data_IF_202883007788
#
_entry.id   IF_202883007788
#
_cell.length_a   1.000
_cell.length_b   1.000
_cell.length_c   1.000
_cell.angle_alpha   90.00
_cell.angle_beta   90.00
_cell.angle_gamma   90.00
#
_symmetry.space_group_name_H-M   'P 1'
#
loop_
_entity.id
_entity.type
_entity.pdbx_description
1 polymer ?
#
# COMPACT_ATOMS: atom_id res chain seq x y z
N UNK A 1 -15.12 -9.18 13.53
CA UNK A 1 -14.31 -9.30 11.97
C UNK A 1 -12.98 -8.69 11.87
N UNK A 2 -12.62 -9.41 10.97
CA UNK A 2 -10.97 -8.57 10.73
C UNK A 2 -10.97 -8.08 9.88
N UNK A 3 -9.73 -7.49 10.10
CA UNK A 3 -9.22 -5.67 9.39
C UNK A 3 -8.19 -6.18 8.42
N UNK A 4 -8.34 -5.58 7.51
CA UNK A 4 -7.33 -5.99 6.72
C UNK A 4 -6.74 -4.57 5.81
N UNK A 5 -5.46 -4.14 6.05
CA UNK A 5 -4.83 -2.67 5.44
C UNK A 5 -3.92 -3.30 4.50
N UNK A 6 -4.31 -2.88 3.13
CA UNK A 6 -3.59 -2.79 1.73
C UNK A 6 -2.68 -1.53 2.07
N UNK A 7 -1.17 -1.29 1.36
CA UNK A 7 -0.59 -0.41 1.30
C UNK A 7 0.34 -0.52 0.06
N UNK A 8 0.33 0.55 -0.42
CA UNK A 8 0.86 0.72 -2.13
C UNK A 8 0.98 2.36 -2.04
N UNK A 9 2.33 2.67 -2.99
CA UNK A 9 2.40 4.43 -3.24
C UNK A 9 1.75 4.63 -3.70
N UNK A 10 0.93 4.07 -5.07
CA UNK A 10 0.07 4.25 -6.14
C UNK A 10 -0.94 3.18 -6.23
N UNK A 11 -2.21 4.01 -6.37
CA UNK A 11 -3.63 3.18 -6.60
C UNK A 11 -3.20 2.31 -7.84
N UNK A 12 -2.64 2.67 -8.80
CA UNK A 12 -2.72 1.46 -9.88
C UNK A 12 -2.21 -0.20 -9.44
N UNK A 13 -1.27 0.29 -8.71
CA UNK A 13 -0.70 -0.84 -7.89
C UNK A 13 -1.72 -2.02 -7.25
N UNK A 14 -2.35 -1.20 -6.32
CA UNK A 14 -3.50 -1.87 -5.62
C UNK A 14 -4.54 -2.46 -6.86
N UNK A 15 -4.78 -2.17 -7.77
CA UNK A 15 -6.22 -1.85 -8.38
C UNK A 15 -5.47 -3.32 -9.14
N UNK A 16 -4.44 -3.21 -9.99
CA UNK A 16 -3.68 -4.31 -10.73
C UNK A 16 -3.45 -5.70 -9.78
N UNK A 17 -2.93 -5.36 -8.70
CA UNK A 17 -1.94 -6.44 -8.49
C UNK A 17 -3.23 -7.65 -6.94
N UNK A 18 -4.56 -6.35 -6.94
CA UNK A 18 -5.21 -6.87 -5.22
C UNK A 18 -6.41 -7.65 -5.88
N UNK A 19 -7.37 -7.62 -6.78
CA UNK A 19 -8.17 -8.84 -7.08
C UNK A 19 -8.02 -10.05 -6.57
N UNK A 20 -7.08 -10.53 -6.87
CA UNK A 20 -7.72 -12.21 -6.22
C UNK A 20 -7.44 -12.18 -4.67
N UNK A 21 -6.82 -11.49 -4.06
CA UNK A 21 -7.09 -11.53 -2.96
C UNK A 21 -7.46 -10.74 -1.80
N UNK A 22 -8.53 -9.77 -2.54
CA UNK A 22 -9.76 -9.12 -2.16
C UNK A 22 -11.25 -9.98 -2.40
N UNK A 23 -11.55 -11.15 -3.50
CA UNK A 23 -11.50 -12.07 -3.21
C UNK A 23 -12.07 -13.01 -2.48
N UNK A 24 -10.91 -12.86 -2.23
CA UNK A 24 -10.87 -14.50 -0.71
C UNK A 24 -10.71 -13.30 0.11
N UNK A 25 -10.73 -12.40 0.61
CA UNK A 25 -10.93 -11.99 1.88
C UNK A 25 -12.28 -11.49 2.08
N UNK A 26 -12.63 -11.39 1.16
CA UNK A 26 -14.19 -11.22 0.82
C UNK A 26 -15.21 -11.97 1.32
N UNK A 27 -14.58 -13.19 1.48
CA UNK A 27 -15.37 -14.88 1.56
C UNK A 27 -15.19 -14.66 2.97
N UNK A 28 -14.39 -14.37 3.15
CA UNK A 28 -13.63 -14.64 4.78
C UNK A 28 -14.50 -13.96 5.67
N UNK A 29 -15.19 -12.75 4.92
CA UNK A 29 -15.51 -11.44 5.69
C UNK A 29 -14.93 -10.55 6.18
N UNK A 30 -13.75 -10.38 6.05
CA UNK A 30 -12.91 -9.24 6.24
C UNK A 30 -13.40 -7.63 5.87
N UNK A 31 -12.97 -6.90 6.90
CA UNK A 31 -12.67 -5.70 6.52
C UNK A 31 -11.58 -4.73 5.80
N UNK A 32 -11.80 -4.45 4.79
CA UNK A 32 -10.84 -4.11 3.77
C UNK A 32 -10.34 -2.60 3.36
N UNK A 33 -9.43 -2.25 3.84
CA UNK A 33 -8.95 -0.42 3.84
C UNK A 33 -7.97 -0.95 3.15
N UNK A 34 -7.89 0.46 1.82
CA UNK A 34 -7.09 0.62 0.87
C UNK A 34 -6.12 2.01 0.87
N UNK A 35 -5.07 1.89 1.26
CA UNK A 35 -4.30 2.83 1.39
C UNK A 35 -3.42 3.06 0.36
N UNK A 36 -3.10 4.44 -0.31
CA UNK A 36 -2.27 4.76 -1.49
C UNK A 36 -2.32 6.53 -1.68
N UNK A 37 -1.66 7.11 -2.67
CA UNK A 37 -1.76 8.29 -3.24
C UNK A 37 -2.56 8.03 -4.33
N UNK A 38 -4.27 8.42 -4.25
CA UNK A 38 -4.87 8.58 -5.51
C UNK A 38 -4.40 9.41 -6.59
N UNK A 39 -4.12 9.58 -6.47
CA UNK A 39 -3.35 10.44 -7.56
C UNK A 39 -1.92 10.57 -8.29
N UNK A 40 -1.15 9.37 -7.51
CA UNK A 40 0.04 8.97 -8.42
C UNK A 40 -0.66 7.28 -9.01
N UNK A 41 0.08 7.11 -10.04
CA UNK A 41 0.09 5.83 -11.15
C UNK A 41 -0.90 6.22 -12.37
N UNK A 42 -0.50 5.34 -13.06
CA UNK A 42 -1.20 5.67 -14.37
C UNK A 42 -2.81 4.99 -14.42
N UNK A 43 -3.83 5.58 -13.80
CA UNK A 43 -4.77 4.99 -13.46
C UNK A 43 -5.94 5.44 -14.02
N UNK A 44 -7.21 5.17 -14.94
CA UNK A 44 -8.06 5.66 -14.86
C UNK A 44 -9.05 5.89 -14.42
N UNK A 45 -10.04 6.75 -14.55
CA UNK A 45 -10.80 6.93 -13.49
C UNK A 45 -12.15 6.40 -13.89
N UNK A 46 -12.45 5.18 -15.08
CA UNK A 46 -13.26 4.73 -15.60
C UNK A 46 -12.70 3.01 -14.79
N UNK A 47 -11.53 2.97 -14.97
CA UNK A 47 -10.80 1.37 -14.66
C UNK A 47 -11.13 1.37 -12.74
N UNK A 48 -10.83 2.76 -12.53
CA UNK A 48 -10.86 2.78 -10.67
C UNK A 48 -12.65 2.38 -10.49
N UNK A 49 -13.55 3.11 -11.33
CA UNK A 49 -15.06 2.81 -10.96
C UNK A 49 -15.37 1.05 -11.28
N UNK A 50 -14.58 0.92 -12.24
CA UNK A 50 -14.90 -0.44 -11.93
C UNK A 50 -14.64 -1.46 -10.67
N UNK A 51 -13.32 -1.36 -10.81
CA UNK A 51 -12.33 -1.76 -9.52
C UNK A 51 -13.73 -1.62 -7.87
N UNK A 52 -14.31 -0.32 -8.11
CA UNK A 52 -15.27 -0.35 -6.95
C UNK A 52 -16.57 -1.03 -7.08
N UNK A 53 -16.98 -0.97 -8.13
CA UNK A 53 -18.31 -2.01 -8.52
C UNK A 53 -17.82 -3.10 -8.30
N UNK A 54 -16.28 -3.55 -8.49
CA UNK A 54 -16.21 -5.44 -8.27
C UNK A 54 -16.23 -5.45 -6.69
N UNK A 55 -16.00 -4.61 -6.17
CA UNK A 55 -15.53 -4.46 -4.37
C UNK A 55 -16.31 -3.32 -3.96
N UNK A 56 -17.31 -3.36 -3.90
CA UNK A 56 -17.82 -1.84 -3.46
C UNK A 56 -17.67 -1.79 -1.87
N UNK A 57 -17.49 -2.56 -1.05
CA UNK A 57 -17.32 -2.15 0.68
C UNK A 57 -15.46 -1.71 0.66
N UNK A 58 -14.78 -1.59 -0.20
CA UNK A 58 -13.79 -1.14 0.14
C UNK A 58 -13.78 0.16 0.86
N UNK A 59 -12.50 0.31 1.71
CA UNK A 59 -12.68 1.85 2.48
C UNK A 59 -11.35 2.43 1.72
N UNK A 60 -11.32 3.63 0.93
CA UNK A 60 -9.72 4.08 0.76
C UNK A 60 -9.91 5.31 1.55
N UNK A 61 -7.98 5.40 1.13
CA UNK A 61 -7.51 6.28 2.07
C UNK A 61 -6.39 6.98 1.51
N UNK A 62 -6.18 8.12 1.10
CA UNK A 62 -5.45 9.02 0.25
C UNK A 62 -4.01 9.37 0.97
N UNK A 63 -2.91 9.06 0.99
CA UNK A 63 -1.65 9.27 1.13
C UNK A 63 -0.84 9.59 0.63
N UNK A 64 -0.07 10.93 0.83
CA UNK A 64 0.96 11.59 -0.38
C UNK A 64 2.44 10.84 -0.74
N UNK A 65 2.28 9.16 -0.44
CA UNK A 65 3.18 8.64 -0.91
C UNK A 65 3.86 8.80 -2.24
N UNK A 66 5.25 9.05 -2.77
CA UNK A 66 5.73 9.02 -4.41
C UNK A 66 6.04 7.63 -4.62
N UNK A 67 6.04 7.16 -6.01
CA UNK A 67 6.99 5.45 -5.84
C UNK A 67 8.19 6.09 -5.98
N UNK A 68 8.73 7.31 -5.89
CA UNK A 68 9.77 7.46 -5.77
C UNK A 68 11.31 7.53 -5.02
N UNK A 69 11.92 6.48 -4.82
CA UNK A 69 12.92 6.68 -3.66
C UNK A 69 13.30 7.98 -3.40
N UNK A 70 13.81 8.59 -4.27
CA UNK A 70 14.09 10.22 -3.69
C UNK A 70 13.08 10.96 -3.60
N UNK A 71 12.12 10.38 -3.80
CA UNK A 71 10.83 11.44 -2.84
C UNK A 71 11.07 11.35 -1.30
N UNK A 72 12.16 11.70 -1.04
CA UNK A 72 12.25 10.78 0.81
C UNK A 72 11.19 12.14 1.83
N UNK A 73 11.27 13.36 1.62
CA UNK A 73 10.82 14.12 2.07
C UNK A 73 9.05 13.38 2.33
N UNK A 74 8.78 13.98 0.94
CA UNK A 74 7.28 13.06 0.33
C UNK A 74 6.52 12.23 1.30
N UNK A 75 7.68 11.19 1.36
CA UNK A 75 7.51 9.95 1.37
C UNK A 75 7.55 9.87 2.99
N UNK A 76 8.34 10.86 3.75
CA UNK A 76 8.54 10.77 5.30
C UNK A 76 7.13 11.31 5.65
N UNK A 77 6.36 12.24 4.84
CA UNK A 77 5.25 13.06 5.59
C UNK A 77 4.03 12.65 5.63
N UNK A 78 4.09 11.59 4.16
CA UNK A 78 2.67 10.31 4.42
C UNK A 78 2.81 9.25 5.14
N UNK A 79 4.19 8.97 5.85
CA UNK A 79 4.41 8.10 6.59
C UNK A 79 4.34 8.19 8.38
N UNK A 80 4.09 9.80 8.20
CA UNK A 80 3.62 10.31 9.70
C UNK A 80 2.49 10.47 9.72
N UNK A 81 1.94 10.87 8.20
CA UNK A 81 0.04 10.19 8.54
C UNK A 81 -0.31 8.76 8.44
N UNK A 82 0.51 8.15 8.18
CA UNK A 82 0.45 6.60 7.92
C UNK A 82 0.27 6.15 9.39
N UNK A 83 1.18 6.39 10.17
CA UNK A 83 1.16 5.91 11.70
C UNK A 83 0.12 6.36 12.31
N UNK A 84 -0.83 7.59 12.52
CA UNK A 84 -1.78 7.69 13.10
C UNK A 84 -2.90 7.35 12.84
N UNK A 85 -3.25 7.04 11.24
CA UNK A 85 -4.02 6.24 10.57
C UNK A 85 -4.20 4.80 10.82
N UNK A 86 -3.14 4.04 10.93
CA UNK A 86 -3.14 2.45 11.38
C UNK A 86 -3.38 2.50 12.83
N UNK A 87 -2.92 3.21 13.46
CA UNK A 87 -3.34 3.52 14.90
C UNK A 87 -5.01 3.82 15.15
N UNK A 88 -5.64 4.25 14.59
CA UNK A 88 -7.15 4.48 14.37
C UNK A 88 -8.00 3.00 13.90
N UNK A 89 -7.04 2.46 13.11
CA UNK A 89 -7.80 1.10 12.02
C UNK A 89 -7.59 -0.27 12.81
N UNK A 90 -6.43 0.23 13.52
CA UNK A 90 -6.16 -1.18 14.43
C UNK A 90 -6.31 -2.60 13.50
N UNK A 91 -5.53 -2.38 12.59
CA UNK A 91 -5.29 -3.70 11.48
C UNK A 91 -5.06 -4.81 12.29
N UNK A 92 -5.61 -6.19 11.59
CA UNK A 92 -5.60 -7.69 12.37
C UNK A 92 -3.86 -7.52 11.67
N UNK A 93 -3.99 -7.19 10.27
CA UNK A 93 -2.59 -7.26 9.37
C UNK A 93 -2.61 -5.73 7.90
N UNK A 94 -1.47 -5.92 7.85
CA UNK A 94 -0.61 -4.97 6.91
C UNK A 94 -0.22 -5.63 6.03
N UNK A 95 -0.54 -5.46 4.88
CA UNK A 95 -0.12 -6.29 3.52
C UNK A 95 0.65 -5.29 2.55
N UNK A 96 1.82 -4.80 2.42
CA UNK A 96 2.58 -3.99 1.97
C UNK A 96 3.00 -4.60 0.13
N UNK A 97 2.67 -3.51 -0.53
CA UNK A 97 3.03 -3.91 -1.73
C UNK A 97 3.53 -2.85 -2.55
N UNK A 98 5.04 -3.14 -3.41
CA UNK A 98 5.96 -2.59 -3.48
C UNK A 98 7.35 -1.81 -2.36
N UNK A 99 7.84 -1.34 -3.37
CA UNK A 99 9.60 -1.21 -2.52
C UNK A 99 9.34 0.35 -1.41
N UNK A 100 8.65 1.19 -1.85
CA UNK A 100 8.26 2.14 -0.78
C UNK A 100 7.39 1.89 -0.53
N UNK A 101 6.20 1.40 0.10
CA UNK A 101 5.20 0.67 0.78
C UNK A 101 5.96 -0.42 1.96
N UNK A 102 7.02 -1.23 1.47
CA UNK A 102 7.66 -2.20 2.42
C UNK A 102 8.38 -1.56 2.96
N UNK A 103 9.12 -0.44 2.50
CA UNK A 103 9.91 0.21 3.54
C UNK A 103 9.07 1.00 4.59
N UNK A 104 8.28 1.93 4.30
CA UNK A 104 7.71 2.66 5.35
C UNK A 104 6.38 1.74 6.33
N UNK A 105 5.67 0.91 5.28
CA UNK A 105 4.40 -0.27 6.12
C UNK A 105 4.92 -0.78 6.93
N UNK A 106 6.12 -1.61 6.76
CA UNK A 106 7.04 -2.59 7.55
C UNK A 106 7.43 -1.94 9.05
N UNK A 107 8.11 -0.68 8.87
CA UNK A 107 8.48 0.49 10.34
C UNK A 107 7.11 0.88 10.37
N UNK A 108 6.26 0.99 10.41
CA UNK A 108 5.32 1.41 10.56
C UNK A 108 4.77 0.46 11.66
N UNK A 109 3.99 -0.56 10.79
CA UNK A 109 4.07 -1.74 11.55
C UNK A 109 4.99 -2.31 12.71
N UNK A 110 6.15 -2.02 12.74
CA UNK A 110 6.95 -2.63 13.49
C UNK A 110 6.58 -2.03 14.85
N UNK A 111 7.01 -0.47 14.80
CA UNK A 111 6.48 0.53 15.57
C UNK A 111 4.85 0.31 16.33
N UNK A 112 3.74 -0.04 15.81
CA UNK A 112 2.81 -0.41 16.42
C UNK A 112 2.28 -2.02 16.51
N UNK A 113 3.42 -2.92 16.55
CA UNK A 113 3.31 -4.07 16.49
C UNK A 113 1.86 -4.87 15.86
N UNK A 114 2.14 -4.45 14.29
CA UNK A 114 0.91 -4.60 13.52
C UNK A 114 1.28 -6.09 12.72
N UNK A 115 1.09 -7.35 12.32
CA UNK A 115 1.74 -8.04 11.66
C UNK A 115 1.68 -7.90 10.49
N UNK A 116 2.65 -8.09 9.63
CA UNK A 116 2.69 -7.39 8.06
C UNK A 116 3.27 -8.71 7.47
N UNK A 117 2.71 -8.33 6.28
CA UNK A 117 3.18 -9.14 4.58
C UNK A 117 3.76 -8.05 3.60
N UNK A 118 4.53 -8.31 3.15
CA UNK A 118 5.24 -7.50 2.54
C UNK A 118 5.50 -8.50 1.08
N UNK A 119 4.90 -8.01 -0.18
CA UNK A 119 5.12 -8.42 -1.80
C UNK A 119 5.74 -7.81 -2.37
N UNK A 120 6.90 -8.02 -2.87
CA UNK A 120 7.93 -7.34 -3.87
C UNK A 120 7.51 -7.70 -5.28
N UNK A 121 7.31 -6.67 -5.87
CA UNK A 121 7.29 -6.29 -7.05
C UNK A 121 8.37 -6.57 -8.36
N UNK A 122 9.48 -5.76 -7.39
CA UNK A 122 10.77 -5.58 -7.84
C UNK A 122 11.76 -5.53 -7.24
N UNK A 123 13.39 -5.63 -7.60
CA UNK A 123 14.36 -5.35 -6.50
C UNK A 123 14.70 -4.56 -7.35
N UNK A 124 15.33 -3.32 -6.16
CA UNK A 124 15.86 -2.23 -6.90
C UNK A 124 17.74 -2.29 -6.92
N UNK A 125 17.59 -3.16 -6.00
CA UNK A 125 19.26 -3.50 -5.93
C UNK A 125 19.71 -5.04 -6.42
N UNK A 126 19.83 -5.19 -7.73
CA UNK A 126 20.57 -5.95 -8.30
C UNK A 126 21.69 -5.67 -8.90
N UNK A 127 22.46 -6.84 -9.90
CA UNK A 127 23.64 -6.68 -10.16
C UNK A 127 23.30 -5.81 -11.90
N UNK A 128 24.13 -4.40 -11.80
CA UNK A 128 24.09 -3.48 -12.85
C UNK A 128 22.97 -2.30 -12.39
N UNK A 129 22.13 -2.71 -11.24
CA UNK A 129 21.68 -1.33 -11.13
C UNK A 129 22.56 0.10 -10.75
N UNK A 130 21.96 1.37 -10.98
CA UNK A 130 22.33 2.20 -10.44
C UNK A 130 22.76 2.50 -8.97
N UNK A 131 24.09 3.16 -8.89
CA UNK A 131 24.63 3.24 -7.14
C UNK A 131 23.66 3.77 -6.21
N UNK A 132 23.04 4.97 -6.81
CA UNK A 132 21.69 5.72 -6.45
C UNK A 132 20.72 5.03 -5.94
N UNK A 133 20.32 3.18 -5.86
CA UNK A 133 19.55 2.73 -5.96
C UNK A 133 20.04 1.56 -5.28
N UNK A 134 21.56 1.64 -5.08
CA UNK A 134 21.96 0.34 -3.75
C UNK A 134 22.03 1.66 -3.06
N UNK A 135 22.14 2.39 -2.19
CA UNK A 135 21.77 3.13 -1.33
C UNK A 135 20.59 2.89 -0.78
N UNK A 136 19.65 2.89 -1.31
CA UNK A 136 18.28 2.86 -0.45
C UNK A 136 18.00 1.35 -0.07
#
# INVERSE_FOLDING_TARGET
MKRVVFLAAAAATLVQFTKYDLTALQTLGCEIHMVCNMQEGNISQAALQEYNQMFPQLHWHDLPFSDSAGAVRRNYAAYEKLVPLLKELQPDLLHCRGTIAGWYGRRAAQELQIPVFYTAHDFRIFHGCLLAERLW
#
